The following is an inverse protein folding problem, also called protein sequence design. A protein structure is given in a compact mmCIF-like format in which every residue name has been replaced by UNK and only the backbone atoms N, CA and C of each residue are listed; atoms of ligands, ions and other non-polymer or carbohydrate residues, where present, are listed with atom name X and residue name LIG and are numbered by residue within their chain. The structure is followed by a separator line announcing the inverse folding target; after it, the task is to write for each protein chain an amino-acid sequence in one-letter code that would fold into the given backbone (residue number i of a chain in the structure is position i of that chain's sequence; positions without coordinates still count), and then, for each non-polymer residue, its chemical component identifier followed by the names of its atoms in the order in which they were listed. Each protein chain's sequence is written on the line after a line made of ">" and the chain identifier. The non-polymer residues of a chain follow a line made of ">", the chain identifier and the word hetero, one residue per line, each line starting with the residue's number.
data_IF_352612966118
#
_entry.id   IF_352612966118
#
_cell.length_a   1.000
_cell.length_b   1.000
_cell.length_c   1.000
_cell.angle_alpha   90.00
_cell.angle_beta   90.00
_cell.angle_gamma   90.00
#
_symmetry.space_group_name_H-M   'P 1'
#
loop_
_entity.id
_entity.type
_entity.pdbx_description
1 polymer ?
#
# COMPACT_ATOMS: atom_id res chain seq x y z
N UNK A 1 59.08 0.63 45.48
CA UNK A 1 57.75 0.32 45.44
C UNK A 1 56.49 0.27 45.90
N UNK A 2 56.58 -0.90 46.51
CA UNK A 2 55.51 -1.44 47.37
C UNK A 2 55.14 -0.79 48.71
N UNK A 3 56.18 -0.83 48.97
CA UNK A 3 55.70 0.64 50.66
C UNK A 3 55.04 1.60 50.51
N UNK A 4 54.52 2.50 49.17
CA UNK A 4 53.48 3.29 48.99
C UNK A 4 52.47 2.21 48.50
N UNK A 5 52.42 1.25 48.29
CA UNK A 5 50.92 0.64 47.97
C UNK A 5 50.40 0.22 49.19
N UNK A 6 51.21 -0.43 50.11
CA UNK A 6 51.14 -0.67 51.04
C UNK A 6 50.70 0.14 52.23
N UNK A 7 50.78 1.48 52.26
CA UNK A 7 50.50 3.11 52.85
C UNK A 7 48.85 3.07 52.61
N UNK A 8 48.67 3.42 50.68
CA UNK A 8 47.29 3.28 50.59
C UNK A 8 46.49 2.37 50.53
N UNK A 9 46.96 1.08 51.15
CA UNK A 9 45.90 0.38 51.72
C UNK A 9 45.41 0.23 53.08
N UNK A 10 46.34 0.92 53.49
CA UNK A 10 45.85 0.81 55.30
C UNK A 10 45.35 2.44 55.76
N UNK A 11 45.03 3.69 54.40
CA UNK A 11 44.91 4.62 54.89
C UNK A 11 43.23 4.64 54.79
N UNK A 12 42.55 4.66 56.09
CA UNK A 12 41.42 4.53 56.85
C UNK A 12 40.93 6.02 56.87
N UNK A 13 41.50 7.35 56.08
CA UNK A 13 41.22 8.50 55.89
C UNK A 13 41.08 8.80 54.58
N UNK A 14 40.82 8.09 53.56
CA UNK A 14 40.30 8.04 52.19
C UNK A 14 38.84 8.26 52.02
N UNK A 15 38.52 9.85 51.80
CA UNK A 15 37.28 10.21 51.56
C UNK A 15 36.44 9.57 50.10
N UNK A 16 35.37 8.34 50.88
CA UNK A 16 34.65 7.40 50.31
C UNK A 16 33.87 8.43 48.94
N UNK A 17 34.00 9.45 49.31
CA UNK A 17 32.73 10.90 48.45
C UNK A 17 33.48 10.60 47.45
N UNK A 18 35.24 11.04 47.10
CA UNK A 18 35.42 11.13 45.63
C UNK A 18 35.82 9.58 44.77
N UNK A 19 35.33 8.86 45.17
CA UNK A 19 35.29 7.16 44.69
C UNK A 19 34.23 6.83 44.31
N UNK A 20 33.06 7.45 44.87
CA UNK A 20 31.41 7.09 45.22
C UNK A 20 31.36 7.84 43.78
N UNK A 21 31.47 9.30 43.45
CA UNK A 21 31.16 10.07 42.18
C UNK A 21 31.80 10.12 41.11
N UNK A 22 33.19 9.22 41.35
CA UNK A 22 33.89 8.87 40.01
C UNK A 22 33.25 7.76 39.43
N UNK A 23 32.59 6.66 40.01
CA UNK A 23 31.83 5.51 39.88
C UNK A 23 30.08 5.99 39.43
N UNK A 24 29.56 6.99 39.99
CA UNK A 24 28.51 7.63 39.75
C UNK A 24 28.20 8.21 38.36
N UNK A 25 29.28 8.25 37.56
CA UNK A 25 29.53 8.91 36.56
C UNK A 25 29.21 7.91 35.42
N UNK A 26 29.65 6.51 35.12
CA UNK A 26 29.12 5.15 34.37
C UNK A 26 28.04 4.89 34.49
N UNK A 27 27.48 4.76 36.24
CA UNK A 27 26.15 4.65 36.42
C UNK A 27 24.92 5.36 35.36
N UNK A 28 25.27 6.67 35.76
CA UNK A 28 24.42 7.98 34.85
C UNK A 28 23.93 7.63 33.72
N UNK A 29 25.43 7.63 32.93
CA UNK A 29 25.49 7.17 31.60
C UNK A 29 24.66 6.02 31.39
N UNK A 30 25.30 4.99 31.80
CA UNK A 30 24.21 3.52 30.87
C UNK A 30 23.25 3.60 31.71
N UNK A 31 22.51 4.40 32.53
CA UNK A 31 21.10 4.77 32.50
C UNK A 31 20.86 5.50 31.51
N UNK A 32 21.49 6.72 31.43
CA UNK A 32 20.94 7.46 30.23
C UNK A 32 20.73 7.27 28.80
N UNK A 33 22.04 6.20 28.45
CA UNK A 33 22.24 5.41 27.34
C UNK A 33 21.03 4.92 27.25
N UNK A 34 20.18 4.14 28.03
CA UNK A 34 18.90 3.16 28.02
C UNK A 34 17.84 3.90 27.96
N UNK A 35 17.53 5.22 28.20
CA UNK A 35 16.86 6.34 27.81
C UNK A 35 16.87 7.30 26.55
N UNK A 36 17.75 7.51 25.86
CA UNK A 36 18.48 7.83 24.95
C UNK A 36 18.18 6.55 23.99
N UNK A 37 18.14 5.75 24.07
CA UNK A 37 18.07 4.42 23.40
C UNK A 37 16.20 3.64 22.60
N UNK A 38 15.76 3.90 23.95
CA UNK A 38 14.19 3.70 24.32
C UNK A 38 13.45 4.81 23.33
N UNK A 39 14.05 6.02 23.61
CA UNK A 39 13.64 6.93 22.52
C UNK A 39 14.00 6.44 21.39
N UNK A 40 15.12 6.46 20.85
CA UNK A 40 15.50 6.33 19.24
C UNK A 40 14.20 4.71 18.55
N UNK A 41 14.31 4.08 19.46
CA UNK A 41 13.55 2.90 19.39
C UNK A 41 11.86 3.31 18.62
N UNK A 42 11.46 3.97 20.09
CA UNK A 42 9.68 4.82 19.62
C UNK A 42 9.83 5.61 18.33
N UNK A 43 10.81 6.61 18.24
CA UNK A 43 10.80 7.43 17.28
C UNK A 43 11.19 6.70 16.36
N UNK A 44 11.82 6.07 16.10
CA UNK A 44 11.81 4.83 14.69
C UNK A 44 10.52 4.26 14.53
N UNK A 45 9.80 3.52 15.67
CA UNK A 45 8.20 3.38 15.11
C UNK A 45 7.36 3.97 14.84
N UNK A 46 7.41 5.42 14.96
CA UNK A 46 6.50 6.18 14.94
C UNK A 46 6.81 6.87 13.48
N UNK A 47 8.25 6.83 13.12
CA UNK A 47 8.70 7.26 11.75
C UNK A 47 8.58 6.02 10.77
N UNK A 48 8.16 4.81 11.05
CA UNK A 48 7.85 3.70 10.25
C UNK A 48 6.56 3.76 10.05
N UNK A 49 5.75 4.19 11.12
CA UNK A 49 4.12 4.24 10.62
C UNK A 49 3.84 5.65 9.66
N UNK A 50 4.81 6.62 9.86
CA UNK A 50 4.12 7.57 9.40
C UNK A 50 5.05 7.45 7.42
N UNK A 51 5.52 6.74 7.26
CA UNK A 51 6.22 6.72 6.15
C UNK A 51 4.95 5.23 5.55
N UNK A 52 4.68 4.30 6.17
CA UNK A 52 3.71 3.31 5.68
C UNK A 52 2.25 4.08 5.01
N UNK A 53 1.94 5.36 5.90
CA UNK A 53 0.74 5.58 5.66
C UNK A 53 0.95 6.81 5.06
N UNK A 54 2.00 7.53 4.48
CA UNK A 54 2.59 8.16 2.89
C UNK A 54 2.17 7.78 2.35
N UNK A 55 3.33 6.18 2.43
CA UNK A 55 3.48 5.77 1.08
C UNK A 55 1.82 4.27 0.18
N UNK A 56 1.37 4.63 0.85
CA UNK A 56 -0.09 4.08 1.08
C UNK A 56 -0.80 5.44 0.12
N UNK A 57 -0.87 6.54 0.44
CA UNK A 57 -1.09 7.65 0.46
C UNK A 57 -1.13 8.07 -1.13
N UNK A 58 0.18 8.11 -1.80
CA UNK A 58 0.75 8.02 -3.18
C UNK A 58 0.21 6.73 -3.86
N UNK A 59 -0.49 5.76 -3.31
CA UNK A 59 -0.75 4.70 -4.06
C UNK A 59 -2.58 5.02 -4.63
N UNK A 60 -2.77 5.82 -4.35
CA UNK A 60 -4.69 6.82 -4.28
C UNK A 60 -4.55 7.95 -5.14
N UNK A 61 -3.56 8.18 -5.66
CA UNK A 61 -3.33 9.40 -6.56
C UNK A 61 -3.62 8.52 -8.08
N UNK A 62 -3.60 10.02 -8.91
CA UNK A 62 -4.17 9.32 -10.16
C UNK A 62 -2.83 8.74 -10.95
N UNK A 63 -3.23 7.74 -12.16
CA UNK A 63 -2.44 7.45 -12.54
C UNK A 63 -1.46 8.16 -13.73
N UNK A 64 -1.82 9.44 -13.82
CA UNK A 64 -1.48 10.22 -14.57
C UNK A 64 -0.13 11.24 -13.94
N UNK A 65 -0.07 11.26 -12.33
CA UNK A 65 0.28 12.12 -11.38
C UNK A 65 1.92 11.63 -11.67
N UNK A 66 2.79 12.38 -11.50
CA UNK A 66 3.81 12.73 -12.08
C UNK A 66 4.92 12.07 -11.06
N UNK A 67 6.40 12.06 -11.11
CA UNK A 67 7.10 11.22 -9.80
C UNK A 67 7.40 12.56 -8.80
N UNK A 68 7.44 13.78 -9.35
CA UNK A 68 7.68 14.96 -8.97
C UNK A 68 7.08 15.11 -7.49
N UNK A 69 5.49 14.93 -8.46
CA UNK A 69 3.90 15.24 -7.53
C UNK A 69 3.72 14.39 -6.63
N UNK A 70 4.11 13.11 -6.70
CA UNK A 70 3.88 11.90 -5.99
C UNK A 70 5.28 12.34 -4.64
N UNK A 71 6.12 12.82 -4.90
CA UNK A 71 7.37 13.20 -3.99
C UNK A 71 6.99 13.96 -2.86
N UNK A 72 6.44 14.99 -3.70
CA UNK A 72 5.50 16.15 -2.60
C UNK A 72 4.45 15.92 -1.76
N UNK A 73 3.69 14.62 -2.47
CA UNK A 73 2.56 14.03 -1.45
C UNK A 73 3.26 13.59 -0.46
N UNK A 74 3.67 12.35 -1.02
CA UNK A 74 4.87 11.50 -0.02
C UNK A 74 5.17 12.30 1.20
N UNK A 75 6.03 13.41 1.29
CA UNK A 75 6.53 14.16 2.47
C UNK A 75 5.36 15.11 2.88
N UNK A 76 4.40 15.65 2.23
CA UNK A 76 3.38 16.47 2.60
C UNK A 76 2.53 14.95 3.93
N UNK A 77 2.41 14.19 3.28
CA UNK A 77 1.60 13.03 4.29
C UNK A 77 2.29 12.67 5.22
N UNK A 78 3.91 12.25 4.93
CA UNK A 78 4.72 11.60 5.90
C UNK A 78 4.81 12.69 7.09
N UNK A 79 4.82 13.99 6.88
CA UNK A 79 4.76 15.18 7.88
C UNK A 79 2.95 15.16 8.72
N UNK A 80 2.22 15.38 7.97
CA UNK A 80 1.14 15.08 8.54
C UNK A 80 0.88 14.17 9.41
N UNK A 81 1.68 12.77 9.25
CA UNK A 81 1.12 11.60 10.27
C UNK A 81 2.55 11.55 11.06
N UNK A 82 2.62 13.06 11.75
CA UNK A 82 3.66 13.16 12.58
C UNK A 82 5.48 12.25 12.15
N UNK A 83 5.71 12.20 10.64
CA UNK A 83 6.73 11.85 10.23
C UNK A 83 7.75 13.05 10.38
N UNK A 84 9.48 12.89 10.98
CA UNK A 84 10.41 13.33 11.06
C UNK A 84 11.27 13.88 9.90
N UNK A 85 12.16 15.00 9.70
CA UNK A 85 13.12 14.86 8.46
C UNK A 85 12.63 14.39 6.86
N UNK A 86 13.20 14.23 6.19
CA UNK A 86 12.91 13.71 5.10
C UNK A 86 12.85 12.52 4.62
N UNK A 87 11.24 12.29 3.66
CA UNK A 87 11.12 11.10 3.34
C UNK A 87 11.35 11.24 1.46
N UNK A 88 11.67 10.23 0.85
CA UNK A 88 11.97 10.22 -0.59
C UNK A 88 11.47 9.23 -1.06
N UNK A 89 11.00 8.99 -2.02
CA UNK A 89 10.86 7.62 -2.72
C UNK A 89 11.75 7.57 -3.98
N UNK A 90 11.85 6.21 -3.64
CA UNK A 90 12.97 5.32 -3.97
C UNK A 90 12.76 4.86 -5.39
N UNK A 91 11.43 4.29 -5.41
CA UNK A 91 10.68 4.11 -6.99
C UNK A 91 9.35 4.02 -6.96
N UNK A 92 8.54 4.02 -7.73
CA UNK A 92 7.45 4.29 -8.29
C UNK A 92 7.86 3.72 -9.79
N UNK A 93 6.78 2.17 -9.29
CA UNK A 93 6.20 1.46 -10.70
C UNK A 93 4.72 1.54 -11.14
N UNK A 94 3.87 2.43 -11.59
CA UNK A 94 2.93 2.28 -12.37
C UNK A 94 1.74 1.36 -12.16
N UNK A 95 1.42 0.43 -11.63
CA UNK A 95 0.48 -0.72 -12.13
C UNK A 95 -0.33 -0.51 -13.38
N UNK A 96 -0.62 -1.79 -13.89
CA UNK A 96 -1.32 -1.85 -14.93
C UNK A 96 -2.62 -2.71 -14.59
N UNK A 97 -3.19 -3.30 -16.15
CA UNK A 97 -4.61 -4.08 -15.72
C UNK A 97 -4.53 -5.28 -15.28
N UNK A 98 -2.83 -5.91 -15.40
CA UNK A 98 -2.38 -7.17 -15.04
C UNK A 98 -1.30 -7.11 -14.20
N UNK A 99 -0.82 -5.84 -13.72
CA UNK A 99 0.23 -6.15 -12.93
C UNK A 99 0.25 -4.65 -11.84
N UNK A 100 0.71 -5.70 -10.95
CA UNK A 100 0.50 -4.33 -9.34
C UNK A 100 0.98 -3.05 -9.48
N UNK A 101 0.21 -2.53 -8.86
CA UNK A 101 1.72 -0.67 -8.66
C UNK A 101 2.56 -0.78 -7.54
N UNK A 102 3.81 -0.91 -7.75
CA UNK A 102 4.84 -0.93 -6.64
C UNK A 102 5.44 0.38 -6.82
N UNK A 103 5.67 0.69 -5.21
CA UNK A 103 6.22 1.92 -4.62
C UNK A 103 7.43 1.70 -3.39
N UNK A 104 8.45 2.07 -3.57
CA UNK A 104 9.40 1.94 -1.86
C UNK A 104 9.68 2.99 -1.78
N UNK A 105 10.04 3.79 -0.12
CA UNK A 105 10.17 4.95 0.13
C UNK A 105 11.01 4.83 1.41
N UNK A 106 11.82 5.92 1.49
CA UNK A 106 12.19 5.61 2.80
C UNK A 106 12.67 7.32 3.42
N UNK A 107 12.84 7.01 4.73
CA UNK A 107 12.72 8.34 5.54
C UNK A 107 14.29 8.26 6.32
N UNK A 108 14.78 9.55 6.48
CA UNK A 108 16.15 9.45 8.03
C UNK A 108 15.63 10.92 8.30
N UNK A 109 16.24 10.61 9.85
CA UNK A 109 15.78 11.53 10.70
C UNK A 109 17.48 11.42 11.45
N UNK A 110 17.85 12.35 11.92
CA UNK A 110 19.04 12.38 13.28
C UNK A 110 18.26 12.85 14.46
N UNK A 111 17.89 12.15 15.23
CA UNK A 111 17.07 12.41 16.66
C UNK A 111 18.11 12.78 17.52
N UNK A 112 17.78 13.55 17.85
CA UNK A 112 18.92 14.19 19.17
C UNK A 112 19.19 13.35 20.51
N UNK A 113 19.67 13.45 21.04
CA UNK A 113 20.17 12.51 22.42
C UNK A 113 20.55 13.80 23.32
N UNK A 114 20.38 12.94 24.54
CA UNK A 114 20.47 14.01 25.68
C UNK A 114 21.40 13.79 26.40
N UNK A 115 21.53 12.08 26.66
CA UNK A 115 22.55 11.78 27.21
C UNK A 115 23.87 10.77 26.75
N UNK A 116 23.67 10.29 25.54
CA UNK A 116 24.74 10.12 24.46
C UNK A 116 26.03 11.06 24.13
N UNK A 117 25.11 12.47 24.61
CA UNK A 117 25.83 13.42 24.41
C UNK A 117 27.61 13.51 25.60
N UNK A 118 27.24 12.79 26.61
CA UNK A 118 28.10 12.99 27.60
C UNK A 118 29.13 12.02 27.19
N UNK A 119 28.94 10.95 26.04
CA UNK A 119 29.99 10.39 25.40
C UNK A 119 30.75 10.60 24.05
N UNK A 120 30.29 12.23 23.53
CA UNK A 120 30.24 12.90 22.51
C UNK A 120 29.38 12.47 21.31
N UNK A 121 28.29 11.96 21.34
CA UNK A 121 27.16 11.37 20.28
C UNK A 121 26.40 11.93 20.84
N UNK A 122 25.95 13.00 19.34
CA UNK A 122 25.08 13.98 19.64
C UNK A 122 23.66 13.56 19.09
N UNK A 123 23.85 12.73 18.12
CA UNK A 123 22.49 12.46 17.75
C UNK A 123 22.78 11.00 16.94
N UNK A 124 21.50 10.37 16.84
CA UNK A 124 21.24 8.90 16.30
C UNK A 124 20.58 8.65 15.18
N UNK A 125 21.06 8.54 13.65
CA UNK A 125 20.65 7.99 12.55
C UNK A 125 19.29 7.37 13.11
N UNK A 126 18.04 7.59 12.43
CA UNK A 126 16.81 6.74 12.24
C UNK A 126 17.03 7.10 10.77
N UNK A 127 17.20 5.69 10.32
CA UNK A 127 16.64 5.35 8.92
C UNK A 127 15.30 4.12 8.86
N UNK A 128 14.57 4.31 8.16
CA UNK A 128 12.97 3.80 7.34
C UNK A 128 12.90 3.68 6.45
N UNK A 129 12.03 2.45 6.36
CA UNK A 129 12.12 1.91 4.78
C UNK A 129 10.76 1.05 4.18
N UNK A 130 9.84 1.68 3.61
CA UNK A 130 8.48 1.37 3.26
C UNK A 130 8.51 0.52 1.97
N UNK A 131 7.92 -0.44 1.48
CA UNK A 131 7.03 -0.79 0.42
C UNK A 131 5.97 -1.42 0.57
N UNK A 132 5.05 -1.13 -0.80
CA UNK A 132 3.93 -0.80 -1.42
C UNK A 132 3.44 -1.77 -2.54
N UNK A 133 2.48 -2.55 -2.68
CA UNK A 133 1.84 -3.30 -3.47
C UNK A 133 0.51 -3.34 -3.44
N UNK A 134 -0.08 -2.28 -4.57
CA UNK A 134 -1.43 -2.27 -4.83
C UNK A 134 -1.34 -3.19 -5.95
N UNK A 135 -2.74 -4.42 -5.75
CA UNK A 135 -3.01 -5.72 -6.85
C UNK A 135 -3.93 -4.61 -8.06
N UNK A 136 -3.73 -5.16 -9.31
CA UNK A 136 -4.62 -4.03 -9.97
C UNK A 136 -5.88 -4.18 -10.12
N UNK A 137 -6.68 -3.20 -10.39
CA UNK A 137 -8.09 -3.41 -10.15
C UNK A 137 -8.75 -4.42 -10.80
N UNK A 138 -9.94 -4.56 -10.69
CA UNK A 138 -10.54 -5.50 -12.17
C UNK A 138 -11.15 -4.15 -12.93
N UNK A 139 -10.81 -4.32 -14.42
CA UNK A 139 -10.90 -3.65 -14.94
C UNK A 139 -11.74 -4.01 -16.51
N UNK A 140 -12.59 -4.84 -16.82
CA UNK A 140 -13.03 -5.58 -17.43
C UNK A 140 -13.55 -7.05 -16.63
N UNK A 141 -14.67 -7.49 -17.27
CA UNK A 141 -15.14 -8.92 -17.02
C UNK A 141 -15.55 -9.23 -18.36
N UNK A 142 -15.13 -9.99 -19.13
CA UNK A 142 -15.87 -11.03 -20.12
C UNK A 142 -16.50 -12.00 -19.96
N UNK A 143 -17.86 -11.91 -20.59
CA UNK A 143 -18.80 -13.60 -20.46
C UNK A 143 -18.69 -13.83 -21.45
N UNK A 144 -18.27 -15.04 -21.71
CA UNK A 144 -18.40 -15.41 -23.08
C UNK A 144 -19.70 -16.82 -22.84
N UNK A 145 -20.97 -16.81 -23.85
CA UNK A 145 -21.43 -17.58 -24.10
C UNK A 145 -21.51 -18.64 -24.93
N UNK A 146 -21.12 -19.95 -24.30
CA UNK A 146 -20.49 -21.40 -24.92
C UNK A 146 -21.74 -21.93 -25.30
N UNK A 147 -22.89 -21.76 -25.27
CA UNK A 147 -24.10 -22.36 -25.88
C UNK A 147 -25.49 -22.37 -25.40
N UNK A 148 -26.57 -21.72 -26.04
CA UNK A 148 -27.58 -21.47 -25.76
C UNK A 148 -28.99 -22.04 -26.73
N UNK A 149 -29.57 -23.06 -26.28
CA UNK A 149 -30.76 -23.49 -26.70
C UNK A 149 -31.85 -23.34 -26.24
N UNK A 150 -33.18 -23.18 -26.80
CA UNK A 150 -34.34 -22.99 -26.03
C UNK A 150 -35.66 -23.02 -26.82
N UNK A 151 -36.67 -23.39 -26.77
CA UNK A 151 -37.90 -23.10 -27.75
C UNK A 151 -38.33 -21.41 -27.28
N UNK A 152 -39.20 -20.58 -28.50
CA UNK A 152 -38.98 -18.80 -28.11
C UNK A 152 -37.49 -18.58 -28.34
N UNK A 153 -38.56 -17.06 -28.44
CA UNK A 153 -37.01 -16.15 -28.33
C UNK A 153 -37.14 -15.71 -26.97
N UNK A 154 -35.72 -15.39 -26.27
CA UNK A 154 -35.62 -14.91 -25.08
C UNK A 154 -35.07 -13.58 -24.98
N UNK A 155 -34.89 -12.82 -24.14
CA UNK A 155 -33.83 -11.60 -23.61
C UNK A 155 -33.28 -12.28 -22.22
N UNK A 156 -31.82 -11.69 -22.23
CA UNK A 156 -31.69 -12.25 -20.45
C UNK A 156 -30.94 -10.59 -19.92
N UNK A 157 -31.12 -9.39 -19.36
CA UNK A 157 -30.40 -8.43 -18.86
C UNK A 157 -29.95 -9.05 -17.31
N UNK A 158 -28.17 -8.37 -17.86
CA UNK A 158 -27.33 -8.51 -16.29
C UNK A 158 -27.15 -7.46 -15.85
N UNK A 159 -28.00 -7.34 -14.71
CA UNK A 159 -27.29 -6.04 -13.67
C UNK A 159 -26.32 -6.24 -13.30
N UNK A 160 -25.67 -4.95 -12.57
CA UNK A 160 -24.26 -4.51 -11.91
C UNK A 160 -24.74 -2.98 -11.09
N UNK A 161 -24.07 -2.99 -9.59
CA UNK A 161 -23.90 -1.82 -9.18
C UNK A 161 -22.72 -1.50 -9.42
N UNK A 162 -22.22 -0.47 -9.82
CA UNK A 162 -20.53 0.19 -9.41
C UNK A 162 -20.71 0.22 -7.94
N UNK A 163 -19.03 0.21 -7.59
CA UNK A 163 -18.59 0.61 -6.46
C UNK A 163 -18.83 1.65 -5.73
N UNK A 164 -19.29 1.94 -4.63
CA UNK A 164 -19.99 3.19 -4.57
C UNK A 164 -21.50 3.77 -4.69
N UNK A 165 -22.31 2.98 -5.85
CA UNK A 165 -23.52 3.16 -6.27
C UNK A 165 -24.88 2.34 -5.32
N UNK A 166 -25.81 3.01 -4.88
CA UNK A 166 -26.44 2.09 -4.66
C UNK A 166 -27.69 1.78 -5.82
N UNK A 167 -27.57 1.82 -6.73
CA UNK A 167 -29.02 1.83 -7.75
C UNK A 167 -28.28 0.51 -8.75
N UNK A 168 -28.70 -0.34 -9.25
CA UNK A 168 -28.33 -1.40 -10.29
C UNK A 168 -28.48 -0.73 -11.87
N UNK A 169 -27.63 -0.72 -12.87
CA UNK A 169 -27.67 -0.53 -13.95
C UNK A 169 -27.40 -1.75 -15.02
N UNK A 170 -27.81 -1.69 -16.14
CA UNK A 170 -27.96 -3.07 -16.65
C UNK A 170 -26.56 -2.59 -17.77
N UNK A 171 -25.99 -3.86 -17.38
CA UNK A 171 -24.38 -4.16 -17.89
C UNK A 171 -24.45 -4.67 -19.34
N UNK A 172 -25.22 -5.79 -19.65
CA UNK A 172 -25.09 -6.83 -20.57
C UNK A 172 -27.13 -7.16 -21.36
N UNK A 173 -26.68 -7.46 -22.35
CA UNK A 173 -27.81 -8.10 -22.64
C UNK A 173 -27.64 -9.61 -23.61
N UNK A 174 -28.36 -10.74 -23.32
CA UNK A 174 -28.15 -11.73 -24.08
C UNK A 174 -29.43 -12.09 -25.34
N UNK A 175 -29.65 -11.84 -26.19
CA UNK A 175 -31.11 -11.78 -27.09
C UNK A 175 -30.67 -13.36 -27.83
N UNK A 176 -31.79 -14.24 -27.52
CA UNK A 176 -31.50 -15.44 -28.33
C UNK A 176 -33.39 -15.17 -29.27
N UNK A 177 -32.82 -15.65 -30.21
CA UNK A 177 -33.90 -15.99 -31.23
C UNK A 177 -34.23 -17.06 -32.07
N UNK A 178 -35.07 -18.28 -31.64
CA UNK A 178 -35.07 -19.00 -31.76
C UNK A 178 -35.09 -19.52 -33.11
N UNK A 179 -34.54 -20.34 -34.02
CA UNK A 179 -34.20 -20.75 -35.42
C UNK A 179 -35.31 -21.52 -36.54
N UNK A 180 -36.32 -21.75 -35.60
CA UNK A 180 -37.31 -22.94 -36.17
C UNK A 180 -36.92 -23.98 -36.72
N UNK A 181 -36.18 -24.69 -36.67
CA UNK A 181 -35.22 -25.87 -37.46
C UNK A 181 -36.05 -27.29 -36.89
N UNK A 182 -37.18 -27.20 -36.04
CA UNK A 182 -37.82 -28.32 -35.79
C UNK A 182 -37.04 -29.03 -34.92
N UNK A 183 -35.70 -29.11 -34.65
CA UNK A 183 -34.98 -30.12 -33.87
C UNK A 183 -35.38 -29.79 -31.97
N UNK A 184 -35.89 -30.70 -31.56
CA UNK A 184 -35.88 -31.02 -29.72
C UNK A 184 -34.85 -30.20 -29.14
N UNK A 185 -33.22 -29.65 -29.74
CA UNK A 185 -32.81 -29.19 -29.26
C UNK A 185 -32.82 -27.78 -29.11
N UNK A 186 -33.92 -26.87 -29.93
CA UNK A 186 -34.36 -25.33 -30.22
C UNK A 186 -32.80 -24.83 -30.46
N UNK A 187 -32.51 -24.94 -31.69
CA UNK A 187 -30.77 -23.96 -32.03
C UNK A 187 -32.00 -22.81 -32.75
N UNK A 188 -30.89 -21.75 -32.48
CA UNK A 188 -31.13 -20.29 -33.12
C UNK A 188 -29.94 -19.37 -32.55
N UNK A 189 -30.15 -18.18 -33.13
CA UNK A 189 -29.05 -17.29 -32.86
C UNK A 189 -29.07 -17.24 -31.42
N UNK A 190 -27.88 -16.79 -30.60
CA UNK A 190 -27.36 -15.74 -29.93
C UNK A 190 -26.92 -14.66 -30.57
N UNK A 191 -27.39 -13.28 -29.63
CA UNK A 191 -26.34 -12.03 -29.50
C UNK A 191 -26.17 -11.32 -28.02
N UNK A 192 -24.92 -11.35 -27.89
CA UNK A 192 -24.24 -11.39 -26.85
C UNK A 192 -24.20 -9.38 -26.59
N UNK A 193 -24.58 -8.21 -25.86
CA UNK A 193 -24.83 -6.82 -25.97
C UNK A 193 -23.94 -6.39 -24.75
N UNK A 194 -23.07 -5.70 -25.33
CA UNK A 194 -22.32 -5.10 -23.92
C UNK A 194 -22.99 -3.87 -23.78
N UNK A 195 -23.99 -3.58 -22.68
CA UNK A 195 -24.30 -2.06 -22.48
C UNK A 195 -23.56 -1.50 -21.22
N UNK A 196 -22.92 0.11 -22.24
CA UNK A 196 -22.29 1.18 -21.28
C UNK A 196 -23.04 2.53 -21.43
N UNK A 197 -22.62 3.51 -21.04
CA UNK A 197 -23.33 4.72 -21.21
C UNK A 197 -21.99 5.96 -21.28
N UNK A 198 -22.64 6.72 -22.26
CA UNK A 198 -21.98 7.60 -23.55
C UNK A 198 -21.75 8.76 -22.33
N UNK A 199 -20.85 9.95 -22.69
CA UNK A 199 -20.77 10.79 -22.26
C UNK A 199 -22.49 12.06 -22.04
N UNK A 200 -23.05 11.49 -22.34
CA UNK A 200 -24.27 12.39 -22.47
C UNK A 200 -25.30 11.45 -21.56
N UNK A 201 -24.92 10.20 -21.18
CA UNK A 201 -25.89 9.58 -20.27
C UNK A 201 -26.96 8.50 -20.71
N UNK A 202 -26.49 8.47 -22.12
CA UNK A 202 -27.66 7.16 -22.99
C UNK A 202 -26.92 6.02 -22.86
N UNK A 203 -27.63 4.84 -22.64
CA UNK A 203 -27.36 3.56 -23.19
C UNK A 203 -26.88 3.30 -24.71
N UNK A 204 -25.52 3.11 -24.57
CA UNK A 204 -24.99 2.51 -25.63
C UNK A 204 -24.86 0.99 -25.43
N UNK A 205 -25.24 0.70 -26.51
CA UNK A 205 -25.21 -1.00 -26.88
C UNK A 205 -24.41 -1.54 -27.94
N UNK A 206 -23.46 -2.39 -27.46
CA UNK A 206 -22.24 -3.14 -28.34
C UNK A 206 -22.43 -4.42 -28.75
N UNK A 207 -22.40 -4.75 -29.56
CA UNK A 207 -22.49 -6.77 -29.60
C UNK A 207 -21.35 -6.96 -29.44
N UNK A 208 -20.92 -8.07 -28.45
CA UNK A 208 -19.80 -8.40 -27.93
C UNK A 208 -19.25 -9.93 -28.68
N UNK A 209 -20.43 -10.47 -29.14
CA UNK A 209 -20.63 -11.74 -29.24
C UNK A 209 -21.64 -12.11 -30.21
N UNK A 210 -21.94 -12.83 -31.31
CA UNK A 210 -23.25 -13.05 -31.65
C UNK A 210 -22.51 -14.78 -32.29
N UNK A 211 -23.30 -16.09 -31.48
CA UNK A 211 -23.34 -17.19 -31.73
C UNK A 211 -24.45 -17.83 -32.81
N UNK A 212 -24.35 -18.45 -33.59
CA UNK A 212 -25.42 -19.19 -34.49
C UNK A 212 -25.53 -20.79 -34.38
N UNK A 213 -26.13 -21.34 -33.43
CA UNK A 213 -26.24 -22.47 -33.54
C UNK A 213 -26.97 -23.26 -34.60
N UNK A 214 -26.19 -24.23 -35.51
CA UNK A 214 -26.78 -25.06 -36.42
C UNK A 214 -27.33 -26.65 -36.14
N UNK A 215 -27.94 -27.08 -37.13
CA UNK A 215 -27.41 -28.72 -37.41
C UNK A 215 -26.01 -28.52 -38.10
N UNK A 216 -25.64 -29.57 -37.08
CA UNK A 216 -24.37 -30.55 -38.37
C UNK A 216 -24.75 -31.14 -39.26
N UNK A 217 -24.63 -30.82 -40.78
CA UNK A 217 -24.73 -31.13 -41.83
C UNK A 217 -25.89 -30.48 -42.74
N UNK A 218 -26.24 -29.13 -42.69
CA UNK A 218 -26.97 -28.31 -43.37
C UNK A 218 -26.34 -26.97 -43.55
#
# INVERSE_FOLDING_TARGET
>A
MFKLASGFARSRGGSMMPLFLVSLMPLIAAVGFSVDYTGAVQTRSNQQQALDAAILTITTMDTTSTLPQRQTMLQDSFIANGGQGTATLTSFVAGTTATATTARATASFAMPTVFMTIARIDTVPIAVASAVSKPPALVAANFKVTGVSGYWNKKMTLYGTQFGATTAKPLMTIDYVYGKTGDPKGYGTTTTSILTTDSTGKTVTTVAQTQVCKLAGS
#
